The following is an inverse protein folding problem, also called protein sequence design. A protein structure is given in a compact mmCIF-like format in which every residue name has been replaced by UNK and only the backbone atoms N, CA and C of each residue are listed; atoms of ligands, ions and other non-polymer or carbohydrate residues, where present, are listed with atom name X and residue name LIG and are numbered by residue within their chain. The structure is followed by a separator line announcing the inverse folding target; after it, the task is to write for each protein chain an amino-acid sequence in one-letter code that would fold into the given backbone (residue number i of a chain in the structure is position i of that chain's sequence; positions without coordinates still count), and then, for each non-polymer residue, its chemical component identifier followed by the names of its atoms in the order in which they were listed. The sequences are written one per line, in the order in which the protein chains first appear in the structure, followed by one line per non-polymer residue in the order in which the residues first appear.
data_IF_309360780107
#
_entry.id   IF_309360780107
#
_cell.length_a   1.000
_cell.length_b   1.000
_cell.length_c   1.000
_cell.angle_alpha   90.00
_cell.angle_beta   90.00
_cell.angle_gamma   90.00
#
_symmetry.space_group_name_H-M   'P 1'
#
loop_
_entity.id
_entity.type
_entity.pdbx_description
1 polymer ?
#
# COMPACT_ATOMS: atom_id res chain seq x y z
N UNK A 1 -19.64 -9.55 -10.08
CA UNK A 1 -18.08 -8.42 -10.29
C UNK A 1 -17.17 -8.56 -10.58
N UNK A 2 -16.71 -7.66 -11.21
CA UNK A 2 -15.57 -7.62 -12.28
C UNK A 2 -14.32 -7.41 -10.75
N UNK A 3 -13.30 -8.61 -11.09
CA UNK A 3 -12.13 -8.34 -9.97
C UNK A 3 -11.37 -7.49 -10.59
N UNK A 4 -11.47 -6.60 -9.60
CA UNK A 4 -10.32 -5.23 -9.52
C UNK A 4 -8.67 -5.74 -9.50
N UNK A 5 -7.85 -5.90 -10.64
CA UNK A 5 -6.65 -6.05 -10.42
C UNK A 5 -6.29 -4.97 -10.16
N UNK A 6 -5.37 -4.26 -9.52
CA UNK A 6 -4.68 -2.90 -8.61
C UNK A 6 -2.93 -3.57 -8.88
N UNK A 7 -2.31 -2.75 -9.95
CA UNK A 7 -1.13 -2.94 -10.43
C UNK A 7 0.31 -2.06 -9.45
N UNK A 8 1.43 -2.90 -8.95
CA UNK A 8 1.55 -2.16 -7.32
C UNK A 8 3.08 -1.98 -8.54
N UNK A 9 3.48 -0.75 -8.69
CA UNK A 9 4.58 -0.10 -9.45
C UNK A 9 5.61 0.33 -8.64
N UNK A 10 7.01 0.14 -9.27
CA UNK A 10 8.47 1.07 -8.70
C UNK A 10 9.31 1.46 -10.14
N UNK A 11 8.62 2.97 -10.32
CA UNK A 11 9.01 3.15 -11.52
C UNK A 11 8.14 2.91 -13.15
N UNK A 12 9.28 2.21 -13.75
CA UNK A 12 9.03 1.63 -15.12
C UNK A 12 8.65 -0.19 -14.79
N UNK A 13 9.25 -0.65 -13.48
CA UNK A 13 8.97 -2.09 -13.17
C UNK A 13 7.66 -2.22 -12.25
N UNK A 14 6.75 -3.33 -13.02
CA UNK A 14 5.62 -3.99 -12.36
C UNK A 14 5.82 -4.77 -11.10
N UNK A 15 5.92 -4.50 -9.59
CA UNK A 15 6.66 -5.15 -8.71
C UNK A 15 5.55 -6.11 -7.85
N UNK A 16 3.91 -6.01 -8.16
CA UNK A 16 3.28 -6.57 -7.49
C UNK A 16 1.76 -6.77 -8.41
N UNK A 17 0.91 -7.71 -8.13
CA UNK A 17 -0.47 -7.19 -8.37
C UNK A 17 -1.71 -7.82 -7.67
N UNK A 18 -2.54 -6.98 -7.19
CA UNK A 18 -3.81 -7.00 -6.13
C UNK A 18 -4.83 -7.33 -6.56
N UNK A 19 -5.25 -8.54 -6.63
CA UNK A 19 -6.49 -9.18 -6.77
C UNK A 19 -7.86 -9.27 -5.85
N UNK A 20 -8.63 -7.65 -6.06
CA UNK A 20 -9.21 -7.06 -5.09
C UNK A 20 -10.48 -8.03 -5.16
N UNK A 21 -11.18 -8.76 -4.04
CA UNK A 21 -12.25 -10.08 -3.82
C UNK A 21 -13.11 -9.44 -3.25
N UNK A 22 -12.76 -8.29 -2.32
CA UNK A 22 -12.79 -7.63 -0.96
C UNK A 22 -13.20 -6.09 -0.97
N UNK A 23 -14.01 -5.73 -0.76
CA UNK A 23 -14.48 -4.16 -0.46
C UNK A 23 -15.12 -3.93 0.67
N UNK A 24 -14.28 -3.61 2.00
CA UNK A 24 -14.88 -3.32 3.53
C UNK A 24 -14.48 -1.66 3.35
N UNK A 25 -15.41 -0.84 2.62
CA UNK A 25 -14.98 0.20 2.65
C UNK A 25 -14.65 0.95 4.27
N UNK A 26 -13.74 1.49 4.57
CA UNK A 26 -12.56 2.11 3.73
C UNK A 26 -11.44 1.58 3.21
N UNK A 27 -11.79 0.25 3.14
CA UNK A 27 -10.54 -0.76 3.13
C UNK A 27 -10.63 -1.79 2.53
N UNK A 28 -10.04 -1.85 1.01
CA UNK A 28 -9.85 -2.71 0.08
C UNK A 28 -9.12 -4.26 0.54
N UNK A 29 -9.36 -5.27 0.24
CA UNK A 29 -8.80 -6.61 0.52
C UNK A 29 -8.70 -7.38 -0.89
N UNK A 30 -7.61 -8.42 -0.44
CA UNK A 30 -7.49 -9.35 -1.59
C UNK A 30 -6.36 -9.82 -1.78
N UNK A 31 -5.89 -10.57 -3.23
CA UNK A 31 -5.27 -11.74 -2.77
C UNK A 31 -3.98 -11.15 -3.58
N UNK A 32 -2.46 -10.72 -3.13
CA UNK A 32 -1.61 -10.31 -3.36
C UNK A 32 -0.63 -11.04 -4.22
N UNK A 33 -0.53 -10.45 -5.39
CA UNK A 33 0.66 -11.55 -6.17
C UNK A 33 2.03 -10.68 -6.31
N UNK A 34 3.20 -11.11 -5.68
CA UNK A 34 4.37 -10.52 -5.67
C UNK A 34 5.24 -10.98 -6.68
N UNK A 35 5.57 -9.69 -7.55
CA UNK A 35 6.73 -10.18 -8.66
C UNK A 35 8.36 -10.14 -8.32
N UNK A 36 8.77 -10.37 -9.39
CA UNK A 36 10.62 -10.28 -8.95
C UNK A 36 11.17 -9.20 -8.20
N UNK A 37 10.27 -7.86 -8.69
CA UNK A 37 10.51 -6.60 -7.74
C UNK A 37 10.45 -6.40 -6.71
N UNK A 38 9.40 -7.41 -6.27
CA UNK A 38 8.46 -6.97 -4.67
C UNK A 38 9.87 -7.51 -3.84
N UNK A 39 10.85 -8.16 -3.94
CA UNK A 39 11.77 -8.89 -2.94
C UNK A 39 12.65 -7.14 -2.45
N UNK A 40 12.63 -6.14 -3.36
CA UNK A 40 13.40 -4.94 -3.13
C UNK A 40 12.52 -4.22 -1.75
N UNK A 41 11.60 -4.45 -1.54
CA UNK A 41 10.37 -3.66 -1.24
C UNK A 41 9.54 -4.26 -0.02
N UNK A 42 9.50 -5.72 0.18
CA UNK A 42 9.31 -6.55 0.65
C UNK A 42 9.02 -5.95 2.32
N UNK A 43 11.04 -6.02 2.73
CA UNK A 43 11.31 -5.46 4.11
C UNK A 43 10.59 -3.96 5.16
N UNK A 44 10.27 -3.34 3.38
CA UNK A 44 9.85 -1.91 3.58
C UNK A 44 8.20 -2.28 4.72
N UNK A 45 7.50 -3.59 3.86
CA UNK A 45 6.05 -3.59 4.14
C UNK A 45 5.88 -4.41 5.02
N UNK A 46 7.27 -5.45 5.64
CA UNK A 46 7.18 -6.05 7.03
C UNK A 46 7.78 -5.14 8.23
N UNK A 47 8.20 -4.01 7.77
CA UNK A 47 8.54 -3.32 9.07
C UNK A 47 7.75 -2.43 9.41
N UNK A 48 7.03 -2.08 8.17
CA UNK A 48 5.27 -1.14 8.52
C UNK A 48 5.38 -2.12 9.42
N UNK A 49 4.33 -2.79 9.23
CA UNK A 49 3.13 -3.60 9.78
C UNK A 49 4.07 -4.08 11.22
N UNK A 50 5.34 -4.54 11.40
CA UNK A 50 5.75 -4.28 12.51
C UNK A 50 6.09 -3.29 13.71
N UNK A 51 5.79 -2.17 12.76
CA UNK A 51 5.32 -0.97 13.84
C UNK A 51 4.02 -1.09 14.61
N UNK A 52 3.10 -1.43 13.83
CA UNK A 52 1.71 -1.38 14.02
C UNK A 52 1.25 -2.38 14.39
N UNK A 53 1.78 -3.53 14.52
CA UNK A 53 1.84 -5.04 15.62
C UNK A 53 2.48 -4.71 16.73
N UNK A 54 3.64 -3.71 16.59
CA UNK A 54 4.33 -3.48 17.94
C UNK A 54 3.43 -3.26 19.24
N UNK A 55 3.55 -4.18 20.20
CA UNK A 55 3.03 -3.80 21.50
C UNK A 55 3.49 -2.34 22.20
N UNK A 56 2.43 -1.42 21.96
CA UNK A 56 2.43 -0.15 22.84
C UNK A 56 1.61 0.64 21.82
N UNK A 57 2.02 2.41 21.96
CA UNK A 57 1.53 3.49 21.20
C UNK A 57 2.38 3.21 19.55
N UNK A 58 1.41 3.16 18.75
CA UNK A 58 1.96 3.35 17.19
C UNK A 58 3.28 4.27 17.23
N UNK A 59 4.43 4.37 17.07
CA UNK A 59 5.22 5.20 16.35
C UNK A 59 5.31 5.94 15.34
N UNK A 60 4.64 6.52 15.39
CA UNK A 60 3.80 7.64 14.30
C UNK A 60 4.72 8.13 13.27
N UNK A 61 6.30 8.48 14.01
CA UNK A 61 7.32 9.07 12.99
C UNK A 61 7.93 8.17 12.36
N UNK A 62 8.20 6.96 13.33
CA UNK A 62 8.67 5.49 12.62
C UNK A 62 7.75 4.96 11.33
N UNK A 63 6.83 4.90 11.65
CA UNK A 63 5.94 4.75 10.27
C UNK A 63 5.69 5.14 9.81
N UNK A 64 5.58 6.42 9.82
CA UNK A 64 5.59 7.47 8.49
C UNK A 64 6.44 7.78 7.84
N UNK A 65 7.58 7.73 8.34
CA UNK A 65 8.98 7.38 7.37
C UNK A 65 9.75 6.39 6.83
N UNK A 66 8.45 5.54 6.72
CA UNK A 66 8.60 4.15 6.39
C UNK A 66 7.77 4.14 5.23
N UNK A 67 6.56 4.60 5.59
CA UNK A 67 5.46 5.12 4.59
C UNK A 67 5.62 6.02 3.49
N UNK A 68 6.45 6.48 3.74
CA UNK A 68 6.95 8.20 2.55
C UNK A 68 7.86 7.31 1.63
N UNK A 69 8.64 6.20 2.68
CA UNK A 69 9.92 5.30 1.51
C UNK A 69 9.20 4.37 0.70
N UNK A 70 8.09 3.91 0.82
CA UNK A 70 7.08 3.39 0.45
C UNK A 70 6.29 3.98 -1.17
N UNK A 71 5.47 5.10 -0.68
CA UNK A 71 5.42 6.21 -1.46
C UNK A 71 6.10 6.57 -2.62
N UNK A 72 7.49 7.06 -1.87
CA UNK A 72 8.46 7.57 -2.83
C UNK A 72 9.10 6.94 -3.36
N UNK A 73 9.06 5.34 -3.65
CA UNK A 73 9.22 4.47 -4.72
C UNK A 73 8.38 3.49 -5.50
N UNK A 74 7.22 3.38 -4.82
CA UNK A 74 6.15 2.70 -5.10
C UNK A 74 4.89 3.79 -5.95
N UNK A 75 4.14 3.13 -6.79
CA UNK A 75 2.74 4.20 -7.33
C UNK A 75 1.86 2.78 -7.09
N UNK A 76 0.96 3.10 -6.61
CA UNK A 76 -0.57 2.62 -6.75
C UNK A 76 -1.39 2.70 -8.10
N UNK A 77 -0.98 2.06 -9.24
CA UNK A 77 -1.90 1.87 -10.39
C UNK A 77 -3.76 1.39 -10.31
N UNK A 78 -4.35 2.53 -10.31
CA UNK A 78 -5.42 2.18 -10.44
C UNK A 78 -6.04 1.10 -11.71
N UNK A 79 -7.36 -0.17 -11.10
CA UNK A 79 -7.70 -0.64 -12.60
C UNK A 79 -8.56 0.68 -13.81
N UNK A 80 -8.74 1.59 -13.45
CA UNK A 80 -9.25 2.76 -13.91
C UNK A 80 -8.07 3.44 -14.83
N UNK A 81 -6.88 3.43 -14.52
CA UNK A 81 -5.78 4.23 -15.37
C UNK A 81 -4.57 4.82 -14.35
N UNK A 82 -5.09 6.10 -13.80
CA UNK A 82 -4.35 7.14 -12.99
C UNK A 82 -3.84 6.46 -11.90
N UNK A 83 -2.58 6.71 -11.62
CA UNK A 83 -1.98 6.11 -10.43
C UNK A 83 -2.52 6.87 -9.21
N UNK A 84 -3.10 6.49 -8.08
CA UNK A 84 -3.60 6.71 -7.43
C UNK A 84 -2.72 8.13 -6.66
N UNK A 85 -3.40 9.09 -6.08
CA UNK A 85 -2.38 10.02 -5.35
C UNK A 85 -1.44 9.90 -4.34
N UNK A 86 -2.17 9.30 -2.98
CA UNK A 86 -2.09 8.47 -1.98
C UNK A 86 -2.63 7.37 -1.90
N UNK A 87 -1.61 6.39 -1.33
CA UNK A 87 -2.39 5.31 -0.76
C UNK A 87 -2.07 4.09 0.35
N UNK A 88 -2.72 3.79 1.39
CA UNK A 88 -1.77 2.92 2.62
C UNK A 88 -1.81 1.18 2.02
N UNK A 89 -1.26 0.92 1.96
CA UNK A 89 -0.83 -0.55 1.61
C UNK A 89 0.07 -1.37 2.49
N UNK A 90 -0.91 -2.70 2.91
CA UNK A 90 -0.15 -3.19 3.91
C UNK A 90 -0.28 -5.21 3.23
N UNK A 91 0.56 -5.48 3.32
CA UNK A 91 1.21 -7.05 2.82
C UNK A 91 1.02 -7.79 4.16
N UNK A 92 0.77 -8.86 4.00
CA UNK A 92 0.98 -10.02 4.77
C UNK A 92 1.28 -11.34 4.19
N UNK A 93 2.12 -11.62 3.57
CA UNK A 93 2.38 -13.03 2.86
C UNK A 93 1.87 -12.49 1.18
N UNK A 94 0.75 -13.81 1.26
CA UNK A 94 -0.28 -13.16 -0.12
C UNK A 94 -1.57 -12.68 0.19
N UNK A 95 -1.50 -12.09 1.15
CA UNK A 95 -2.67 -10.98 1.36
C UNK A 95 -2.52 -9.27 1.29
N UNK A 96 -3.02 -8.42 0.85
CA UNK A 96 -3.11 -7.46 0.89
C UNK A 96 -4.81 -6.78 0.88
N UNK A 97 -4.14 -5.52 1.53
CA UNK A 97 -4.87 -4.76 2.33
C UNK A 97 -4.56 -3.30 1.96
N UNK A 98 -5.56 -2.29 1.66
CA UNK A 98 -5.12 -1.22 1.16
C UNK A 98 -6.22 -0.18 0.97
N UNK A 99 -6.14 1.09 1.25
CA UNK A 99 -6.76 1.91 1.07
C UNK A 99 -6.32 3.12 0.26
N UNK A 100 -6.67 3.20 -0.41
CA UNK A 100 -6.34 4.75 -1.66
C UNK A 100 -7.02 6.16 -1.51
N UNK A 101 -6.53 7.11 -1.57
CA UNK A 101 -7.47 8.47 -1.80
C UNK A 101 -6.97 8.85 -3.39
N UNK A 102 -7.76 9.82 -3.88
CA UNK A 102 -8.25 10.70 -5.14
C UNK A 102 -7.38 12.16 -4.87
N UNK A 103 -7.00 12.01 -2.93
CA UNK A 103 -6.57 13.30 -3.07
C UNK A 103 -4.90 12.88 -2.09
N UNK A 104 -3.73 13.45 -2.40
CA UNK A 104 -2.72 13.64 -1.31
C UNK A 104 -3.42 13.30 -0.02
N UNK A 105 -2.82 12.50 1.06
CA UNK A 105 -3.12 12.65 2.82
C UNK A 105 -1.71 13.38 2.85
N UNK A 106 -1.85 14.53 2.54
CA UNK A 106 -1.48 15.63 3.35
C UNK A 106 -1.74 15.57 5.05
N UNK A 107 -0.60 15.96 5.89
CA UNK A 107 -1.49 16.16 6.98
C UNK A 107 -1.76 17.21 7.47
N UNK A 108 -3.77 17.65 7.64
CA UNK A 108 -4.37 18.91 7.43
C UNK A 108 -3.49 19.25 8.36
N UNK A 109 -3.13 20.54 8.62
CA UNK A 109 -2.78 21.15 9.61
C UNK A 109 -3.67 21.43 10.62
N UNK A 110 -3.60 21.33 12.08
CA UNK A 110 -4.78 21.44 13.28
C UNK A 110 -5.39 22.78 12.87
N UNK A 111 -6.89 22.66 12.69
CA UNK A 111 -7.53 23.98 12.93
C UNK A 111 -7.37 25.66 13.81
#
# INVERSE_FOLDING_TARGET
MAEQVWQLRRGEEIVGDIHVNDNDFPWLSGRFVAHPGYAAVEPLFDQELALIEADGDLDYEAWDAVYERISAQLELITPDGPPAADFLLHISGQHAWFRWSPHPLVPQPPR
#
